data_IF_530535745272
#
_entry.id   IF_530535745272
#
_cell.length_a   1.000
_cell.length_b   1.000
_cell.length_c   1.000
_cell.angle_alpha   90.00
_cell.angle_beta   90.00
_cell.angle_gamma   90.00
#
_symmetry.space_group_name_H-M   'P 1'
#
loop_
_entity.id
_entity.type
_entity.pdbx_description
1 polymer ?
#
# COMPACT_ATOMS: atom_id res chain seq x y z
N UNK A 1 -7.17 -25.32 -46.08
CA UNK A 1 -5.38 -25.18 -45.27
C UNK A 1 -6.14 -25.19 -43.89
N UNK A 2 -5.66 -25.53 -43.30
CA UNK A 2 -6.12 -24.94 -41.55
C UNK A 2 -5.01 -24.39 -40.64
N UNK A 3 -6.15 -23.10 -40.00
CA UNK A 3 -5.15 -22.66 -39.42
C UNK A 3 -5.14 -22.92 -38.42
N UNK A 4 -3.87 -22.48 -37.54
CA UNK A 4 -3.08 -23.12 -36.14
C UNK A 4 -2.03 -21.74 -35.74
N UNK A 5 -3.40 -21.89 -34.49
CA UNK A 5 -2.77 -21.58 -32.84
C UNK A 5 -2.04 -20.23 -32.94
N UNK A 6 -2.57 -19.02 -32.84
CA UNK A 6 -1.35 -18.26 -31.85
C UNK A 6 -1.19 -19.16 -30.39
N UNK A 7 0.58 -18.91 -30.49
CA UNK A 7 0.91 -18.88 -29.16
C UNK A 7 0.78 -17.75 -28.27
N UNK A 8 0.15 -18.26 -27.38
CA UNK A 8 0.54 -17.26 -26.23
C UNK A 8 1.53 -17.78 -25.53
N UNK A 9 2.38 -16.52 -25.22
CA UNK A 9 3.75 -16.60 -24.59
C UNK A 9 3.00 -17.28 -23.21
N UNK A 10 4.09 -17.66 -22.04
CA UNK A 10 3.30 -17.55 -20.39
C UNK A 10 3.81 -16.32 -20.10
N UNK A 11 3.26 -15.79 -19.25
CA UNK A 11 3.00 -14.57 -18.17
C UNK A 11 4.18 -15.39 -17.33
N UNK A 12 5.12 -14.46 -17.01
CA UNK A 12 6.31 -14.82 -16.32
C UNK A 12 6.08 -14.19 -15.26
N UNK A 13 5.04 -14.73 -14.07
CA UNK A 13 4.43 -14.21 -13.12
C UNK A 13 5.72 -13.55 -12.33
N UNK A 14 6.08 -12.22 -12.45
CA UNK A 14 6.76 -11.78 -11.64
C UNK A 14 6.04 -11.77 -10.11
N UNK A 15 7.37 -12.51 -9.16
CA UNK A 15 7.17 -12.98 -7.76
C UNK A 15 7.67 -11.35 -7.24
N UNK A 16 7.20 -10.19 -7.13
CA UNK A 16 6.88 -9.12 -6.45
C UNK A 16 6.66 -9.91 -4.98
N UNK A 17 7.80 -10.17 -4.23
CA UNK A 17 7.61 -10.26 -2.81
C UNK A 17 6.72 -9.93 -2.34
N UNK A 18 5.52 -9.98 -1.46
CA UNK A 18 4.11 -9.18 -0.96
C UNK A 18 4.88 -8.60 -0.09
N UNK A 19 5.01 -7.67 -0.09
CA UNK A 19 5.14 -6.46 0.84
C UNK A 19 3.81 -5.73 1.09
N UNK A 20 3.39 -6.25 2.52
CA UNK A 20 2.03 -6.25 3.18
C UNK A 20 2.45 -4.79 3.60
N UNK A 21 1.12 -4.15 3.62
CA UNK A 21 1.14 -2.20 4.18
C UNK A 21 0.06 -2.16 4.98
N UNK A 22 0.05 -1.40 6.06
CA UNK A 22 -1.12 -1.72 7.00
C UNK A 22 -1.16 -0.01 6.70
N UNK A 23 -2.12 0.92 6.96
CA UNK A 23 -2.75 1.98 7.59
C UNK A 23 -2.82 2.07 8.86
N UNK A 24 -2.39 2.75 10.03
CA UNK A 24 -2.13 2.54 11.66
C UNK A 24 -2.16 4.41 11.82
N UNK A 25 -3.69 4.52 11.75
CA UNK A 25 -4.03 5.74 12.58
C UNK A 25 -2.94 6.10 13.56
N UNK A 26 -2.81 7.62 13.73
CA UNK A 26 -1.64 8.25 14.76
C UNK A 26 -2.39 9.21 14.94
N UNK A 27 -1.93 10.14 16.22
CA UNK A 27 -1.87 11.52 16.63
C UNK A 27 -1.54 12.57 16.49
N UNK A 28 -1.15 13.66 15.78
CA UNK A 28 -0.50 14.51 15.56
C UNK A 28 0.11 14.90 17.03
N UNK A 29 1.02 15.48 17.20
CA UNK A 29 1.57 16.32 18.71
C UNK A 29 2.36 17.68 18.17
N UNK A 30 2.91 18.03 18.83
CA UNK A 30 3.73 19.77 18.25
C UNK A 30 4.53 19.80 17.24
N UNK A 31 4.81 20.33 16.58
CA UNK A 31 5.77 20.86 15.62
C UNK A 31 6.59 21.90 15.72
N UNK A 32 7.72 21.59 15.22
CA UNK A 32 8.96 22.26 15.24
C UNK A 32 10.05 21.82 14.65
N UNK A 33 10.59 22.69 14.32
CA UNK A 33 12.08 22.79 13.72
C UNK A 33 11.93 22.08 11.69
N UNK A 34 10.74 22.09 11.32
CA UNK A 34 10.72 21.43 10.60
C UNK A 34 10.19 19.44 10.03
N UNK A 35 10.00 19.36 11.92
CA UNK A 35 9.56 17.91 12.53
C UNK A 35 7.85 18.14 13.32
N UNK A 36 7.16 16.92 13.16
CA UNK A 36 6.23 16.67 13.31
C UNK A 36 6.19 15.67 14.64
N UNK A 37 5.67 15.62 15.74
CA UNK A 37 5.68 14.54 16.87
C UNK A 37 4.52 13.94 16.08
N UNK A 38 4.93 12.36 16.48
CA UNK A 38 3.64 11.80 16.41
C UNK A 38 3.57 10.44 17.36
N UNK A 39 1.78 10.77 18.36
CA UNK A 39 1.97 9.54 19.00
C UNK A 39 1.31 8.07 18.40
N UNK A 40 1.85 7.16 18.88
CA UNK A 40 1.53 6.01 18.19
C UNK A 40 0.75 5.51 19.85
N UNK A 41 0.01 4.27 19.37
CA UNK A 41 -0.45 3.31 20.73
C UNK A 41 0.32 2.69 21.16
N UNK A 42 -0.08 2.68 22.44
CA UNK A 42 0.59 2.10 23.45
C UNK A 42 1.28 0.72 22.99
N UNK A 43 1.06 -0.14 22.11
CA UNK A 43 0.85 -1.40 21.91
C UNK A 43 1.67 -1.43 20.38
N UNK A 44 2.58 -0.23 19.88
CA UNK A 44 2.70 -0.26 18.94
C UNK A 44 4.47 -0.45 18.78
N UNK A 45 4.66 -1.74 17.89
CA UNK A 45 6.18 -1.84 18.07
C UNK A 45 7.01 -1.42 17.43
N UNK A 46 8.06 -0.27 18.15
CA UNK A 46 8.45 0.36 17.62
C UNK A 46 9.99 -0.05 17.17
N UNK A 47 10.30 -1.01 17.70
CA UNK A 47 12.00 -1.90 17.41
C UNK A 47 11.72 -2.50 16.04
N UNK A 48 10.60 -3.24 16.17
CA UNK A 48 10.70 -4.18 14.98
C UNK A 48 10.04 -3.30 13.15
N UNK A 49 9.13 -2.50 13.89
CA UNK A 49 8.33 -1.99 13.02
C UNK A 49 9.10 -1.15 11.71
N UNK A 50 8.65 -0.75 10.43
CA UNK A 50 9.19 -0.07 9.66
C UNK A 50 8.00 1.12 9.28
N UNK A 51 8.43 2.16 9.33
CA UNK A 51 7.71 3.67 8.85
C UNK A 51 8.07 3.49 7.18
N UNK A 52 6.98 3.50 6.67
CA UNK A 52 6.98 4.74 4.48
C UNK A 52 7.07 6.09 4.97
N UNK A 53 8.62 6.53 4.66
CA UNK A 53 8.61 7.94 4.31
C UNK A 53 8.49 8.96 2.96
N UNK A 54 9.12 7.93 2.12
CA UNK A 54 8.94 8.11 0.94
C UNK A 54 7.86 7.36 -0.07
N UNK A 55 6.91 7.76 -0.95
CA UNK A 55 5.96 7.56 -1.91
C UNK A 55 4.80 7.33 -0.14
N UNK A 56 4.37 7.37 0.71
CA UNK A 56 3.78 7.26 1.62
C UNK A 56 2.42 7.71 1.06
N UNK A 57 2.24 8.39 0.72
CA UNK A 57 0.68 9.51 -0.38
C UNK A 57 0.42 8.59 -0.90
N UNK A 58 1.27 8.01 -2.14
CA UNK A 58 0.91 7.02 -3.08
C UNK A 58 0.41 5.80 -2.53
N UNK A 59 1.00 5.31 -1.71
CA UNK A 59 0.68 3.82 -1.16
C UNK A 59 -0.73 4.36 0.02
N UNK A 60 -0.73 5.18 0.68
CA UNK A 60 -2.41 5.31 1.17
C UNK A 60 -3.00 5.78 0.02
N UNK A 61 -3.03 6.87 -1.00
CA UNK A 61 -3.93 6.38 -1.63
C UNK A 61 -4.29 5.35 -2.63
N UNK A 62 -3.29 4.43 -2.86
CA UNK A 62 -4.03 3.16 -3.65
C UNK A 62 -4.21 2.41 -2.24
N UNK A 63 -3.94 2.16 -1.08
CA UNK A 63 -4.84 1.67 -0.31
C UNK A 63 -6.21 2.02 0.30
N UNK A 64 -6.88 3.61 0.12
CA UNK A 64 -7.87 4.06 0.37
C UNK A 64 -8.57 3.82 -1.40
N UNK A 65 -8.20 3.74 -1.85
CA UNK A 65 -8.73 3.56 -3.52
C UNK A 65 -9.23 2.05 -3.43
N UNK A 66 -8.06 1.26 -2.81
CA UNK A 66 -8.91 -0.21 -3.12
C UNK A 66 -9.71 -0.47 -1.90
N UNK A 67 -9.62 0.36 -0.88
CA UNK A 67 -10.66 0.30 0.11
C UNK A 67 -12.25 0.42 -0.25
N UNK A 68 -12.22 1.71 -1.02
CA UNK A 68 -13.65 2.40 -1.71
C UNK A 68 -14.11 1.28 -2.47
N UNK A 69 -13.20 0.57 -3.70
CA UNK A 69 -13.50 0.11 -5.02
C UNK A 69 -13.81 -1.12 -4.46
N UNK A 70 -15.00 -1.42 -3.73
CA UNK A 70 -15.90 -2.81 -4.16
C UNK A 70 -16.86 -2.17 -3.65
N UNK A 71 -17.50 -0.66 -3.78
CA UNK A 71 -18.68 -0.25 -3.46
C UNK A 71 -19.17 0.80 -5.25
N UNK A 72 -18.77 0.48 -6.40
CA UNK A 72 -18.72 1.14 -7.40
C UNK A 72 -19.48 0.46 -8.64
N UNK A 73 -18.98 -1.06 -8.39
CA UNK A 73 -19.71 -1.71 -9.74
C UNK A 73 -21.19 -1.84 -10.26
N UNK A 74 -21.78 -1.19 -10.37
CA UNK A 74 -23.34 -1.89 -11.19
C UNK A 74 -24.12 0.06 -11.55
N UNK A 75 -23.93 0.11 -12.36
CA UNK A 75 -24.78 0.04 -13.40
C UNK A 75 -24.07 0.86 -14.87
#
# INVERSE_FOLDING_TARGET
MPKKKNTTMPEEKEMHGAHHFRMVEVRRGVADGGWVEVLLSEDFDLVSSRVVTKGAFYLLSASKAAAQGEEGHAH
#
